data_IF_645982906322
#
_entry.id   IF_645982906322
#
_cell.length_a   1.000
_cell.length_b   1.000
_cell.length_c   1.000
_cell.angle_alpha   90.00
_cell.angle_beta   90.00
_cell.angle_gamma   90.00
#
_symmetry.space_group_name_H-M   'P 1'
#
loop_
_entity.id
_entity.type
_entity.pdbx_description
1 polymer ?
#
# COMPACT_ATOMS: atom_id res chain seq x y z
N UNK A 1 9.09 -10.00 14.33
CA UNK A 1 8.29 -9.45 14.73
C UNK A 1 7.82 -8.13 13.58
N UNK A 2 7.60 -8.48 12.70
CA UNK A 2 7.23 -7.31 11.90
C UNK A 2 6.36 -8.33 10.62
N UNK A 3 5.70 -9.20 11.10
CA UNK A 3 5.24 -10.31 9.88
C UNK A 3 3.72 -10.56 9.97
N UNK A 4 3.27 -8.79 10.34
CA UNK A 4 1.57 -8.22 10.26
C UNK A 4 1.61 -7.00 9.85
N UNK A 5 1.69 -6.18 9.22
CA UNK A 5 1.11 -5.00 8.57
C UNK A 5 0.61 -3.71 9.20
N UNK A 6 1.45 -3.72 10.28
CA UNK A 6 0.85 -2.58 11.09
C UNK A 6 2.37 -2.09 11.11
N UNK A 7 2.89 -1.10 10.57
CA UNK A 7 4.31 -0.86 10.34
C UNK A 7 4.44 0.48 11.73
N UNK A 8 5.18 0.28 12.45
CA UNK A 8 5.42 1.85 13.56
C UNK A 8 6.19 2.69 12.39
N UNK A 9 5.65 3.76 13.03
CA UNK A 9 5.22 5.37 12.53
C UNK A 9 6.88 5.91 13.27
N UNK A 10 7.62 6.68 12.56
CA UNK A 10 8.81 7.44 13.44
C UNK A 10 8.40 7.96 14.75
N UNK A 11 7.23 8.18 15.16
CA UNK A 11 6.49 8.88 15.98
C UNK A 11 6.31 7.60 16.82
N UNK A 12 5.63 6.76 16.42
CA UNK A 12 5.75 5.66 17.69
C UNK A 12 7.10 5.10 18.23
N UNK A 13 8.18 4.42 17.39
CA UNK A 13 9.30 4.45 17.43
C UNK A 13 9.78 5.28 18.58
N UNK A 14 9.40 6.95 18.29
CA UNK A 14 10.21 7.77 19.25
C UNK A 14 9.61 7.96 20.67
N UNK A 15 8.15 7.33 21.09
CA UNK A 15 7.64 6.94 21.93
C UNK A 15 7.96 6.11 22.91
N UNK A 16 7.83 4.82 22.04
CA UNK A 16 8.57 3.55 22.86
C UNK A 16 9.98 3.56 23.22
N UNK A 17 10.91 4.47 22.19
CA UNK A 17 12.22 4.56 22.62
C UNK A 17 11.89 5.53 24.53
N UNK A 18 10.94 6.53 24.83
CA UNK A 18 10.66 7.30 26.12
C UNK A 18 9.93 6.06 26.92
N UNK A 19 9.54 5.14 26.78
CA UNK A 19 8.68 4.35 27.51
C UNK A 19 9.78 3.15 27.90
N UNK A 20 10.63 2.86 27.18
CA UNK A 20 11.50 1.93 27.52
C UNK A 20 12.59 2.64 28.42
N UNK A 21 12.88 3.67 27.89
CA UNK A 21 14.05 4.13 28.35
C UNK A 21 13.88 4.60 30.18
N UNK A 22 12.22 4.75 30.62
CA UNK A 22 11.77 4.96 31.49
C UNK A 22 11.64 3.57 32.51
N UNK A 23 11.61 2.22 31.58
CA UNK A 23 11.19 0.93 32.25
C UNK A 23 12.58 0.54 32.73
N UNK A 24 13.78 0.80 32.23
CA UNK A 24 15.34 0.42 32.11
C UNK A 24 15.50 1.94 33.15
N UNK A 25 15.03 2.58 33.49
CA UNK A 25 15.54 3.90 34.31
C UNK A 25 16.55 4.58 33.65
N UNK A 26 16.61 4.64 32.29
CA UNK A 26 17.68 5.14 31.69
C UNK A 26 17.72 6.97 31.76
N UNK A 27 18.43 7.83 32.23
CA UNK A 27 18.82 9.06 32.39
C UNK A 27 18.46 9.61 30.76
N UNK A 28 17.24 10.17 30.63
CA UNK A 28 16.77 10.89 29.63
C UNK A 28 17.12 12.44 29.68
N UNK A 29 17.14 13.10 28.72
CA UNK A 29 16.52 14.40 28.59
C UNK A 29 15.30 15.04 29.10
N UNK A 30 15.25 16.34 29.86
CA UNK A 30 13.30 16.69 30.43
C UNK A 30 12.81 16.93 28.80
N UNK A 31 13.53 17.41 27.66
CA UNK A 31 12.64 17.48 26.41
C UNK A 31 11.86 16.15 26.05
N UNK A 32 12.41 15.00 26.50
CA UNK A 32 11.44 14.20 26.43
C UNK A 32 10.61 13.59 27.57
N UNK A 33 10.64 14.11 28.28
CA UNK A 33 9.42 14.17 29.85
C UNK A 33 8.14 14.79 29.33
N UNK A 34 8.53 15.99 28.58
CA UNK A 34 7.41 17.15 28.19
C UNK A 34 6.54 16.56 27.48
N UNK A 35 7.70 15.79 26.11
CA UNK A 35 6.87 15.59 25.08
C UNK A 35 6.53 14.13 25.16
N UNK A 36 6.74 13.42 25.88
CA UNK A 36 6.59 12.07 26.23
C UNK A 36 7.15 11.33 24.99
N UNK A 37 8.09 11.57 24.68
CA UNK A 37 8.79 10.85 23.20
C UNK A 37 10.47 11.46 23.38
N UNK A 38 10.97 10.68 22.62
CA UNK A 38 12.55 10.93 21.87
C UNK A 38 12.70 12.09 21.05
N UNK A 39 13.83 12.72 20.83
CA UNK A 39 13.96 13.77 20.18
C UNK A 39 13.82 13.23 18.76
N UNK A 40 14.05 14.09 17.69
CA UNK A 40 14.30 13.91 16.10
C UNK A 40 16.00 13.34 15.87
N UNK A 41 16.49 14.17 16.80
CA UNK A 41 18.02 13.35 16.77
C UNK A 41 18.76 11.99 16.88
N UNK A 42 17.73 11.53 18.36
CA UNK A 42 17.71 10.55 18.66
C UNK A 42 16.90 9.57 17.21
N UNK A 43 16.18 10.04 16.96
CA UNK A 43 15.48 8.88 15.75
C UNK A 43 16.76 9.14 14.70
N UNK A 44 17.41 9.93 13.86
CA UNK A 44 18.34 9.90 13.24
C UNK A 44 19.84 9.10 13.83
N UNK A 45 19.95 9.48 14.55
CA UNK A 45 21.05 8.76 15.53
C UNK A 45 20.78 7.19 15.72
N UNK A 46 20.18 6.40 16.23
CA UNK A 46 19.28 5.12 16.37
C UNK A 46 19.02 4.31 14.66
N UNK A 47 18.28 5.38 13.76
CA UNK A 47 18.53 5.05 12.33
C UNK A 47 19.77 4.27 11.44
N UNK A 48 21.11 5.62 12.19
CA UNK A 48 22.36 5.27 11.52
C UNK A 48 23.18 4.11 12.28
N UNK A 49 22.36 3.84 13.57
CA UNK A 49 23.12 2.81 14.14
C UNK A 49 22.67 1.21 13.85
N UNK A 50 21.75 1.35 13.52
CA UNK A 50 20.66 0.20 12.65
C UNK A 50 20.47 0.31 11.21
N UNK A 51 21.75 0.16 10.35
CA UNK A 51 21.31 0.08 8.99
C UNK A 51 20.42 -0.88 8.50
N UNK A 52 19.80 -1.93 9.28
CA UNK A 52 18.79 -2.66 8.51
C UNK A 52 17.27 -2.21 8.61
N UNK A 53 17.25 -0.99 9.36
CA UNK A 53 15.79 -0.50 9.38
C UNK A 53 15.96 1.19 8.25
N UNK A 54 15.04 0.97 7.60
CA UNK A 54 14.72 2.37 6.86
C UNK A 54 13.16 2.80 6.83
N UNK A 55 12.99 4.02 6.89
CA UNK A 55 11.57 4.74 6.63
C UNK A 55 11.30 4.41 5.34
N UNK A 56 10.29 4.29 5.21
CA UNK A 56 9.60 3.67 4.08
C UNK A 56 8.37 4.49 3.97
N UNK A 57 7.43 4.37 2.58
CA UNK A 57 5.68 5.01 2.53
C UNK A 57 5.58 3.91 2.08
N UNK A 58 4.26 3.27 2.81
CA UNK A 58 3.61 1.93 2.37
C UNK A 58 2.94 2.08 0.79
N UNK A 59 2.92 1.09 0.49
CA UNK A 59 1.97 1.14 -0.79
C UNK A 59 0.80 0.45 -0.15
N UNK A 60 -0.83 1.08 -0.80
CA UNK A 60 -1.48 1.02 -0.50
C UNK A 60 -2.18 -0.44 -1.36
N UNK A 61 -1.98 -1.41 -0.75
CA UNK A 61 -2.07 -2.75 -1.48
C UNK A 61 -3.31 -3.23 0.05
N UNK A 62 -4.72 -3.13 -1.13
CA UNK A 62 -6.06 -4.30 -0.30
C UNK A 62 -5.32 -5.74 -0.17
N UNK A 63 -5.50 -6.14 1.27
CA UNK A 63 -5.53 -7.44 1.50
C UNK A 63 -6.17 -8.39 0.63
N UNK A 64 -7.33 -8.09 -0.15
CA UNK A 64 -7.78 -9.06 -1.76
C UNK A 64 -7.00 -9.55 -2.44
N UNK A 65 -6.00 -8.37 -2.81
CA UNK A 65 -4.97 -7.76 -3.85
C UNK A 65 -3.88 -9.02 -3.66
N UNK A 66 -3.62 -8.81 -2.21
CA UNK A 66 -2.46 -9.56 -1.33
C UNK A 66 -2.62 -10.76 -1.34
N UNK A 67 -3.45 -11.05 -1.29
CA UNK A 67 -4.20 -12.65 -1.17
C UNK A 67 -4.58 -13.71 -2.32
N UNK A 68 -5.04 -13.02 -2.69
CA UNK A 68 -5.50 -13.70 -4.63
C UNK A 68 -4.47 -14.05 -5.34
N UNK A 69 -3.44 -12.93 -5.15
CA UNK A 69 -2.20 -12.99 -5.87
C UNK A 69 -0.84 -14.23 -5.99
N UNK A 70 -1.14 -15.23 -6.32
CA UNK A 70 -0.94 -16.59 -5.78
C UNK A 70 -0.22 -17.43 -6.92
N UNK A 71 0.75 -18.20 -7.18
CA UNK A 71 1.00 -19.05 -8.30
C UNK A 71 0.18 -19.57 -8.82
N UNK A 72 -0.41 -20.36 -7.84
CA UNK A 72 -1.74 -21.26 -8.10
C UNK A 72 -2.93 -20.72 -9.04
N UNK A 73 -3.64 -19.52 -8.57
CA UNK A 73 -4.50 -18.60 -9.57
C UNK A 73 -3.75 -17.93 -10.37
N UNK A 74 -2.39 -17.57 -10.33
CA UNK A 74 -2.01 -17.09 -11.52
C UNK A 74 -1.98 -18.02 -12.99
N UNK A 75 -1.60 -19.41 -12.56
CA UNK A 75 -1.40 -20.37 -13.54
C UNK A 75 -2.93 -21.15 -14.33
N UNK A 76 -3.96 -20.35 -12.75
CA UNK A 76 -5.43 -21.11 -13.37
C UNK A 76 -5.95 -20.29 -14.53
N UNK A 77 -5.61 -18.66 -13.79
CA UNK A 77 -5.98 -17.37 -15.45
C UNK A 77 -5.23 -17.80 -16.46
N UNK A 78 -4.44 -17.67 -16.52
CA UNK A 78 -3.22 -17.69 -17.72
C UNK A 78 -3.41 -19.13 -18.53
N UNK A 79 -3.92 -20.19 -17.81
CA UNK A 79 -4.32 -21.76 -18.23
C UNK A 79 -5.60 -21.47 -19.32
N UNK A 80 -6.51 -20.69 -18.22
CA UNK A 80 -7.90 -20.54 -18.99
C UNK A 80 -7.96 -19.06 -20.13
N UNK A 81 -7.04 -18.59 -19.78
CA UNK A 81 -6.81 -17.45 -20.90
C UNK A 81 -5.79 -18.05 -22.24
N UNK A 82 -5.01 -19.01 -22.04
CA UNK A 82 -4.81 -19.76 -23.35
C UNK A 82 -5.95 -20.49 -24.11
N UNK A 83 -6.57 -21.00 -23.51
CA UNK A 83 -7.61 -22.16 -24.15
C UNK A 83 -8.69 -21.15 -24.55
N UNK A 84 -9.47 -19.87 -24.52
CA UNK A 84 -10.09 -18.94 -24.78
C UNK A 84 -9.64 -18.79 -25.74
N UNK A 85 -8.17 -18.07 -25.79
CA UNK A 85 -7.21 -17.70 -26.77
C UNK A 85 -7.19 -18.48 -28.45
N UNK A 86 -7.44 -19.70 -27.56
CA UNK A 86 -7.12 -20.68 -28.59
C UNK A 86 -8.34 -21.13 -29.70
N UNK A 87 -9.56 -20.96 -28.97
CA UNK A 87 -10.79 -21.25 -29.40
C UNK A 87 -11.18 -20.11 -30.45
N UNK A 88 -10.88 -18.86 -29.70
CA UNK A 88 -11.62 -18.03 -30.35
C UNK A 88 -10.85 -17.19 -31.62
N UNK A 89 -9.43 -17.32 -31.12
CA UNK A 89 -8.08 -16.48 -31.94
C UNK A 89 -8.25 -15.29 -32.12
N UNK A 90 -8.92 -14.56 -31.18
CA UNK A 90 -9.42 -13.23 -30.92
C UNK A 90 -8.13 -12.14 -31.79
N UNK A 91 -8.43 -11.09 -32.44
CA UNK A 91 -6.93 -10.34 -33.09
C UNK A 91 -6.84 -9.31 -31.89
N UNK A 92 -5.93 -8.41 -31.86
CA UNK A 92 -5.07 -7.57 -31.24
C UNK A 92 -6.63 -6.69 -30.77
N UNK A 93 -7.33 -6.22 -31.78
CA UNK A 93 -8.00 -4.66 -31.95
C UNK A 93 -9.88 -5.31 -30.72
N UNK A 94 -9.90 -6.95 -30.43
CA UNK A 94 -11.04 -7.40 -30.08
C UNK A 94 -10.61 -7.32 -28.42
N UNK A 95 -8.95 -6.87 -28.16
CA UNK A 95 -8.34 -7.76 -26.64
C UNK A 95 -9.02 -6.43 -25.81
N UNK A 96 -9.33 -6.17 -25.02
CA UNK A 96 -9.57 -4.84 -24.21
C UNK A 96 -8.85 -5.14 -23.12
N UNK A 97 -8.02 -4.91 -22.46
CA UNK A 97 -7.45 -4.40 -20.70
C UNK A 97 -8.14 -3.17 -20.50
N UNK A 98 -9.17 -3.37 -19.21
CA UNK A 98 -10.10 -2.87 -18.66
C UNK A 98 -9.14 -2.46 -16.79
N UNK A 99 -8.61 -1.35 -16.74
CA UNK A 99 -8.38 -1.35 -15.55
C UNK A 99 -8.82 0.10 -14.99
N UNK A 100 -9.33 -0.29 -12.75
CA UNK A 100 -9.87 1.47 -12.43
C UNK A 100 -9.10 1.71 -11.32
N UNK A 101 -8.38 3.37 -11.80
CA UNK A 101 -8.01 3.36 -10.57
C UNK A 101 -8.49 4.49 -9.87
N UNK A 102 -8.29 4.23 -8.89
CA UNK A 102 -9.07 5.39 -7.68
C UNK A 102 -7.88 6.48 -7.21
N UNK A 103 -8.55 7.86 -7.85
CA UNK A 103 -8.27 8.75 -7.29
C UNK A 103 -8.49 9.40 -6.28
N UNK A 104 -7.76 8.92 -5.12
CA UNK A 104 -8.08 9.73 -3.53
C UNK A 104 -7.82 11.39 -3.60
N UNK A 105 -8.34 12.05 -2.65
CA UNK A 105 -8.45 12.82 -2.63
C UNK A 105 -7.64 12.59 -0.52
N UNK A 106 -7.57 11.53 -0.38
CA UNK A 106 -7.53 10.94 1.03
C UNK A 106 -5.69 11.33 1.40
N UNK A 107 -5.81 11.96 2.62
CA UNK A 107 -4.43 11.60 2.97
C UNK A 107 -3.27 10.73 2.75
N UNK A 108 -2.42 11.20 2.12
CA UNK A 108 -0.62 10.47 1.47
C UNK A 108 -0.60 9.67 3.22
N UNK A 109 -0.60 8.10 3.14
CA UNK A 109 -0.29 6.82 4.24
C UNK A 109 1.25 7.87 5.03
N UNK A 110 1.00 7.62 5.83
CA UNK A 110 2.18 7.98 6.99
C UNK A 110 3.49 7.46 6.77
N UNK A 111 4.29 7.76 6.74
CA UNK A 111 5.86 6.93 7.09
C UNK A 111 5.93 6.24 7.90
N UNK A 112 6.23 5.12 7.48
CA UNK A 112 6.78 3.66 8.65
C UNK A 112 8.23 3.15 8.66
N UNK A 113 9.04 2.88 9.58
CA UNK A 113 9.82 2.41 10.03
C UNK A 113 9.85 0.49 9.61
N UNK A 114 10.94 0.52 9.06
CA UNK A 114 10.85 -1.30 8.08
C UNK A 114 11.92 -1.92 7.70
N UNK A 115 11.91 -2.86 7.91
CA UNK A 115 13.69 -3.56 7.60
C UNK A 115 13.85 -3.13 6.02
N UNK A 116 15.12 -2.87 6.10
CA UNK A 116 15.64 -2.56 5.10
C UNK A 116 15.86 -3.76 3.95
N UNK A 117 15.59 -3.56 2.52
CA UNK A 117 16.05 -4.92 1.45
C UNK A 117 14.27 -5.14 1.59
N UNK A 118 13.68 -4.77 2.27
CA UNK A 118 11.74 -5.47 1.83
C UNK A 118 10.97 -4.20 0.78
N UNK A 119 11.40 -4.70 -0.50
CA UNK A 119 10.56 -4.02 -1.42
C UNK A 119 8.96 -3.34 -1.13
N UNK A 120 8.60 -4.58 -0.92
CA UNK A 120 6.85 -4.55 -0.57
C UNK A 120 6.56 -4.19 0.98
N UNK A 121 6.54 -3.05 1.81
CA UNK A 121 6.55 -2.87 2.68
C UNK A 121 4.60 -2.17 3.04
N UNK A 122 3.60 -3.31 2.85
CA UNK A 122 1.86 -2.75 2.78
C UNK A 122 1.44 -2.19 4.25
N UNK A 123 1.05 -1.42 3.99
CA UNK A 123 -0.32 -0.73 4.95
C UNK A 123 -1.46 -0.99 4.77
N UNK A 124 -2.16 -1.39 6.01
CA UNK A 124 -3.57 -1.34 5.97
C UNK A 124 -4.36 -0.62 6.34
N UNK A 125 -4.80 0.30 5.36
CA UNK A 125 -5.70 1.37 5.36
C UNK A 125 -7.45 1.31 5.70
N UNK A 126 -7.78 1.81 7.16
CA UNK A 126 -9.34 1.06 7.36
C UNK A 126 -9.50 2.32 6.51
N UNK A 127 -10.55 2.05 6.08
CA UNK A 127 -11.71 2.99 4.90
C UNK A 127 -12.13 4.28 5.51
N UNK A 128 -11.49 5.13 5.00
CA UNK A 128 -11.66 6.71 5.81
C UNK A 128 -13.00 7.16 4.49
N UNK A 129 -13.84 7.30 4.74
CA UNK A 129 -15.34 7.87 4.16
C UNK A 129 -15.10 9.03 3.62
N UNK A 130 -14.00 9.45 2.46
CA UNK A 130 -14.35 10.62 1.63
C UNK A 130 -14.92 9.84 0.01
N UNK A 131 -15.40 11.09 -0.81
CA UNK A 131 -15.56 11.23 -2.43
C UNK A 131 -14.47 10.91 -3.17
N UNK A 132 -14.52 9.49 -3.63
CA UNK A 132 -13.19 8.92 -4.37
C UNK A 132 -13.92 9.04 -5.51
N UNK A 133 -12.79 9.40 -6.72
CA UNK A 133 -13.00 9.56 -8.16
C UNK A 133 -12.25 8.77 -8.95
N UNK A 134 -13.19 7.68 -9.23
CA UNK A 134 -12.68 6.39 -10.07
C UNK A 134 -12.82 6.45 -11.43
N UNK A 135 -11.53 6.46 -12.17
CA UNK A 135 -11.51 6.14 -13.67
C UNK A 135 -11.38 5.05 -14.07
N UNK A 136 -11.97 4.74 -15.09
CA UNK A 136 -12.08 3.27 -15.40
C UNK A 136 -11.19 4.04 -16.75
N UNK A 137 -10.59 3.18 -17.61
CA UNK A 137 -9.16 3.29 -18.37
C UNK A 137 -9.60 1.69 -19.28
N UNK A 138 -10.00 2.00 -20.33
CA UNK A 138 -10.05 0.83 -21.65
C UNK A 138 -9.21 0.70 -22.39
N UNK A 139 -8.07 0.02 -22.94
CA UNK A 139 -7.16 0.14 -23.66
C UNK A 139 -6.70 -1.10 -24.69
N UNK A 140 -7.41 -1.25 -26.08
CA UNK A 140 -7.10 -2.19 -26.71
C UNK A 140 -5.88 -2.89 -27.10
N UNK A 141 -5.36 -4.00 -27.26
CA UNK A 141 -3.73 -4.45 -27.44
C UNK A 141 -3.44 -4.25 -28.96
N UNK A 142 -4.17 -3.36 -29.65
CA UNK A 142 -3.92 -2.44 -30.89
C UNK A 142 -3.43 -1.08 -30.66
N UNK A 143 -3.36 -0.54 -29.53
CA UNK A 143 -3.70 0.69 -29.01
C UNK A 143 -4.18 1.91 -28.96
N UNK A 144 -6.02 1.11 -28.74
CA UNK A 144 -6.93 2.15 -29.00
C UNK A 144 -7.48 2.76 -27.71
N UNK A 145 -7.84 3.27 -27.17
CA UNK A 145 -7.69 4.09 -25.67
C UNK A 145 -9.57 4.48 -25.99
N UNK A 146 -10.70 4.05 -24.53
CA UNK A 146 -12.01 4.95 -24.38
C UNK A 146 -11.25 4.68 -23.04
N UNK A 147 -12.09 6.11 -22.17
CA UNK A 147 -11.51 6.64 -20.88
C UNK A 147 -13.75 6.90 -20.81
N UNK A 148 -13.70 6.55 -19.51
CA UNK A 148 -14.80 6.78 -18.63
C UNK A 148 -14.67 7.26 -17.42
N UNK A 149 -15.39 8.36 -17.46
CA UNK A 149 -15.26 8.91 -16.06
C UNK A 149 -16.25 8.89 -15.14
N UNK A 150 -16.68 8.18 -14.23
CA UNK A 150 -17.79 7.85 -13.06
C UNK A 150 -17.88 8.42 -11.76
N UNK A 151 -18.53 9.31 -11.16
CA UNK A 151 -18.35 9.55 -9.78
C UNK A 151 -18.69 8.64 -8.97
N UNK A 152 -17.74 8.35 -8.13
CA UNK A 152 -18.11 6.65 -7.53
C UNK A 152 -19.19 6.23 -6.64
N UNK A 153 -20.61 7.23 -6.63
CA UNK A 153 -21.79 6.47 -6.10
C UNK A 153 -23.01 5.91 -7.07
N UNK A 154 -22.62 6.32 -8.47
CA UNK A 154 -23.64 5.41 -9.70
C UNK A 154 -22.94 3.95 -10.40
N UNK A 155 -22.41 3.58 -9.89
CA UNK A 155 -21.36 2.12 -10.81
C UNK A 155 -22.34 1.14 -10.02
N UNK A 156 -22.72 0.70 -9.16
CA UNK A 156 -23.65 -0.17 -8.86
C UNK A 156 -24.98 -0.48 -9.54
N UNK A 157 -25.11 0.43 -11.08
CA UNK A 157 -26.62 0.39 -11.72
C UNK A 157 -25.93 -0.14 -13.42
N UNK A 158 -24.90 -0.17 -14.00
CA UNK A 158 -24.26 -0.40 -15.11
C UNK A 158 -23.21 -1.49 -15.73
N UNK A 159 -23.55 -2.66 -15.15
CA UNK A 159 -23.34 -3.66 -15.05
C UNK A 159 -24.05 -4.64 -15.17
N UNK A 160 -25.57 -4.77 -15.29
CA UNK A 160 -26.22 -5.98 -15.23
C UNK A 160 -26.50 -5.38 -16.53
#
# INVERSE_FOLDING_TARGET
MASIFYGYTPKDVRSLAYECALQYKIKIPDFWTVNKMSGKDWMTSFLKRNPQISIRKPEATSLGRATSFNAANVKVFFDKLGEVMDIYKFSASQIWNVDKNSVSTVLKPSKIVAAKGKRNVGAMTSGERDTNVTMETAVSASGCTSNVCVPSQKLQRLLC
#
